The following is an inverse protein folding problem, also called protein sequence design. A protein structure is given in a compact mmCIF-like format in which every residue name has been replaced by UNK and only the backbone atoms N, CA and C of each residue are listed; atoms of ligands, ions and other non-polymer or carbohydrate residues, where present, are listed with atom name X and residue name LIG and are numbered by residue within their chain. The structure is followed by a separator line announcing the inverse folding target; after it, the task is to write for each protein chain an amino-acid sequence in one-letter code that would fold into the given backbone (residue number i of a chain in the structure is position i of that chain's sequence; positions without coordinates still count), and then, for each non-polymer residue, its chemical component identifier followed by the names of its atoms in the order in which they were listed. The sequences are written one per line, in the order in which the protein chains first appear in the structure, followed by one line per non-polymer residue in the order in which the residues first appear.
data_IF_345930059061
#
_entry.id   IF_345930059061
#
_cell.length_a   1.000
_cell.length_b   1.000
_cell.length_c   1.000
_cell.angle_alpha   90.00
_cell.angle_beta   90.00
_cell.angle_gamma   90.00
#
_symmetry.space_group_name_H-M   'P 1'
#
loop_
_entity.id
_entity.type
_entity.pdbx_description
1 polymer ?
#
# COMPACT_ATOMS: atom_id res chain seq x y z
N UNK A 1 -26.10 -32.87 -18.55
CA UNK A 1 -27.06 -31.81 -17.56
C UNK A 1 -26.19 -30.03 -17.76
N UNK A 2 -25.37 -29.77 -19.33
CA UNK A 2 -25.28 -28.72 -19.48
C UNK A 2 -25.35 -28.11 -20.73
N UNK A 3 -26.46 -28.93 -21.55
CA UNK A 3 -26.69 -28.87 -22.60
C UNK A 3 -27.34 -27.37 -22.75
N UNK A 4 -28.34 -26.88 -22.16
CA UNK A 4 -29.26 -26.18 -21.81
C UNK A 4 -28.62 -24.78 -22.11
N UNK A 5 -27.55 -24.65 -20.96
CA UNK A 5 -26.47 -23.54 -20.89
C UNK A 5 -25.65 -22.92 -21.67
N UNK A 6 -25.14 -24.69 -22.51
CA UNK A 6 -24.14 -24.41 -23.81
C UNK A 6 -25.12 -23.94 -25.31
N UNK A 7 -26.52 -24.16 -24.95
CA UNK A 7 -27.71 -23.84 -26.23
C UNK A 7 -27.52 -22.52 -26.07
N UNK A 8 -27.65 -21.80 -25.10
CA UNK A 8 -28.17 -20.77 -24.23
C UNK A 8 -27.02 -19.96 -24.75
N UNK A 9 -25.40 -19.85 -24.30
CA UNK A 9 -24.33 -19.39 -25.07
C UNK A 9 -24.08 -19.15 -26.06
N UNK A 10 -24.83 -20.00 -26.91
CA UNK A 10 -24.16 -19.94 -28.30
C UNK A 10 -25.16 -19.60 -29.43
N UNK A 11 -26.01 -19.72 -28.49
CA UNK A 11 -27.22 -18.42 -29.24
C UNK A 11 -27.21 -17.27 -28.87
N UNK A 12 -26.68 -16.49 -28.22
CA UNK A 12 -26.18 -15.24 -27.42
C UNK A 12 -24.66 -14.70 -28.47
N UNK A 13 -24.51 -13.74 -29.51
CA UNK A 13 -23.22 -13.88 -29.81
C UNK A 13 -22.43 -12.90 -29.34
N UNK A 14 -22.61 -11.92 -28.17
CA UNK A 14 -22.07 -11.35 -26.88
C UNK A 14 -21.91 -12.02 -25.86
N UNK A 15 -21.71 -13.49 -25.97
CA UNK A 15 -21.17 -14.71 -24.87
C UNK A 15 -20.10 -14.96 -25.64
N UNK A 16 -18.77 -15.35 -24.96
CA UNK A 16 -18.07 -16.10 -25.03
C UNK A 16 -17.33 -17.47 -24.36
N UNK A 17 -18.28 -19.01 -24.71
CA UNK A 17 -18.17 -19.68 -24.23
C UNK A 17 -16.48 -20.33 -23.92
N UNK A 18 -15.97 -20.77 -23.19
CA UNK A 18 -15.07 -21.10 -22.67
C UNK A 18 -15.20 -22.27 -21.59
N UNK A 19 -14.57 -23.52 -22.64
CA UNK A 19 -14.65 -24.85 -21.49
C UNK A 19 -13.39 -25.28 -21.90
N UNK A 20 -13.61 -26.16 -19.94
CA UNK A 20 -12.81 -26.31 -19.16
C UNK A 20 -13.17 -27.72 -19.30
N UNK A 21 -12.21 -29.01 -19.85
CA UNK A 21 -12.21 -30.34 -20.08
C UNK A 21 -11.68 -31.00 -20.22
N UNK A 22 -11.73 -32.29 -19.16
CA UNK A 22 -10.41 -33.18 -19.57
C UNK A 22 -10.97 -34.15 -20.52
N UNK A 23 -12.38 -34.10 -21.33
CA UNK A 23 -12.60 -35.20 -22.56
C UNK A 23 -12.76 -34.23 -23.86
N UNK A 24 -11.99 -34.77 -25.14
CA UNK A 24 -11.81 -34.16 -26.27
C UNK A 24 -13.44 -34.05 -27.18
N UNK A 25 -14.26 -34.95 -26.59
CA UNK A 25 -15.01 -35.55 -26.75
C UNK A 25 -16.92 -35.17 -26.43
N UNK A 26 -16.62 -34.40 -25.39
CA UNK A 26 -17.63 -34.00 -24.61
C UNK A 26 -18.18 -32.77 -25.71
N UNK A 27 -19.79 -32.87 -25.29
CA UNK A 27 -20.42 -31.61 -25.96
C UNK A 27 -19.99 -30.20 -25.09
N UNK A 28 -19.30 -30.14 -24.26
CA UNK A 28 -18.86 -28.31 -23.90
C UNK A 28 -17.68 -28.45 -24.55
N UNK A 29 -16.54 -29.61 -24.78
CA UNK A 29 -15.37 -29.02 -25.91
C UNK A 29 -16.08 -28.44 -27.26
N UNK A 30 -16.98 -29.64 -27.81
CA UNK A 30 -17.32 -29.26 -29.50
C UNK A 30 -17.99 -28.02 -29.55
N UNK A 31 -18.64 -27.43 -28.42
CA UNK A 31 -18.86 -26.57 -28.69
C UNK A 31 -18.72 -25.23 -27.94
N UNK A 32 -17.79 -25.08 -27.22
CA UNK A 32 -17.25 -23.80 -26.58
C UNK A 32 -16.17 -22.89 -27.97
N UNK A 33 -15.92 -21.73 -27.96
CA UNK A 33 -15.28 -20.97 -28.52
C UNK A 33 -13.77 -21.43 -28.09
N UNK A 34 -13.56 -21.08 -27.11
CA UNK A 34 -12.23 -21.38 -26.07
C UNK A 34 -12.35 -22.16 -25.65
N UNK A 35 -11.03 -23.69 -25.84
CA UNK A 35 -11.32 -24.90 -25.49
C UNK A 35 -10.05 -25.33 -24.91
N UNK A 36 -10.08 -25.46 -23.15
CA UNK A 36 -9.28 -25.69 -22.88
C UNK A 36 -9.01 -27.24 -22.19
N UNK A 37 -8.17 -28.15 -22.57
CA UNK A 37 -8.02 -29.67 -22.30
C UNK A 37 -7.32 -29.54 -20.98
N UNK A 38 -7.65 -30.30 -19.96
CA UNK A 38 -6.73 -30.52 -18.99
C UNK A 38 -6.33 -32.29 -19.44
N UNK A 39 -5.28 -32.83 -18.80
CA UNK A 39 -5.13 -34.12 -18.47
C UNK A 39 -6.36 -34.89 -17.93
N UNK A 40 -6.38 -36.37 -18.56
CA UNK A 40 -7.30 -37.05 -17.52
C UNK A 40 -6.28 -37.27 -16.44
N UNK A 41 -6.84 -37.58 -15.10
CA UNK A 41 -5.89 -38.08 -13.96
C UNK A 41 -7.15 -38.79 -13.24
N UNK A 42 -6.34 -39.93 -12.75
CA UNK A 42 -7.35 -40.51 -11.41
C UNK A 42 -7.56 -39.51 -10.88
N UNK A 43 -8.86 -40.04 -10.04
CA UNK A 43 -9.35 -39.07 -8.88
C UNK A 43 -8.65 -40.33 -7.62
N UNK A 44 -8.49 -39.54 -6.52
CA UNK A 44 -8.05 -39.89 -5.14
C UNK A 44 -9.43 -40.66 -4.85
N UNK A 45 -8.94 -42.05 -3.75
CA UNK A 45 -10.10 -42.50 -2.86
C UNK A 45 -10.56 -43.73 -3.58
N UNK A 46 -11.31 -44.74 -3.24
CA UNK A 46 -11.84 -45.94 -3.48
C UNK A 46 -12.89 -45.94 -4.81
N UNK A 47 -12.75 -46.57 -5.64
CA UNK A 47 -13.42 -46.68 -7.24
C UNK A 47 -13.00 -45.65 -8.35
N UNK A 48 -12.33 -44.75 -7.75
CA UNK A 48 -11.25 -43.25 -7.91
C UNK A 48 -13.16 -42.71 -9.13
N UNK A 49 -14.20 -42.70 -8.11
CA UNK A 49 -15.44 -42.30 -8.29
C UNK A 49 -15.60 -40.68 -7.67
N UNK A 50 -14.95 -39.97 -6.80
CA UNK A 50 -15.11 -38.56 -6.22
C UNK A 50 -14.09 -38.04 -6.57
N UNK A 51 -14.79 -36.61 -7.19
CA UNK A 51 -13.68 -35.90 -7.82
C UNK A 51 -13.06 -35.34 -6.63
N UNK A 52 -11.77 -35.24 -6.68
CA UNK A 52 -10.42 -34.56 -6.07
C UNK A 52 -9.41 -34.02 -6.96
N UNK A 53 -8.45 -34.87 -7.97
CA UNK A 53 -7.92 -34.14 -8.25
C UNK A 53 -8.28 -33.73 -9.55
N UNK A 54 -9.22 -33.67 -9.97
CA UNK A 54 -9.46 -33.30 -11.19
C UNK A 54 -10.43 -31.63 -10.97
N UNK A 55 -10.51 -31.90 -9.45
CA UNK A 55 -11.23 -30.59 -8.81
C UNK A 55 -10.19 -29.90 -7.94
N UNK A 56 -9.29 -30.32 -8.11
CA UNK A 56 -7.71 -29.22 -7.87
C UNK A 56 -7.50 -28.83 -8.79
N UNK A 57 -7.12 -29.42 -10.10
CA UNK A 57 -6.81 -28.61 -11.21
C UNK A 57 -7.44 -28.03 -12.22
N UNK A 58 -8.82 -28.47 -11.56
CA UNK A 58 -9.37 -27.11 -12.31
C UNK A 58 -9.59 -26.01 -11.59
N UNK A 59 -9.50 -25.92 -9.67
CA UNK A 59 -9.07 -24.81 -9.07
C UNK A 59 -7.70 -24.38 -9.60
N UNK A 60 -7.16 -24.61 -9.92
CA UNK A 60 -5.40 -24.27 -10.45
C UNK A 60 -5.40 -23.82 -11.68
N UNK A 61 -6.15 -24.25 -12.47
CA UNK A 61 -6.36 -23.53 -14.11
C UNK A 61 -7.22 -22.36 -13.66
N UNK A 62 -8.18 -22.17 -12.87
CA UNK A 62 -8.91 -20.90 -12.51
C UNK A 62 -8.20 -20.11 -11.79
N UNK A 63 -7.55 -20.24 -11.19
CA UNK A 63 -7.00 -19.33 -10.81
C UNK A 63 -5.45 -18.66 -11.47
N UNK A 64 -4.79 -19.84 -12.11
CA UNK A 64 -3.98 -19.18 -13.11
C UNK A 64 -4.31 -18.00 -14.29
N UNK A 65 -5.51 -18.70 -14.58
CA UNK A 65 -6.29 -17.84 -15.43
C UNK A 65 -6.30 -16.10 -14.78
N UNK A 66 -7.29 -16.39 -13.48
CA UNK A 66 -7.42 -14.97 -13.03
C UNK A 66 -5.77 -14.15 -12.52
N UNK A 67 -5.01 -14.91 -12.15
CA UNK A 67 -3.67 -14.24 -12.03
C UNK A 67 -3.14 -13.87 -12.98
N UNK A 68 -3.68 -14.21 -14.12
CA UNK A 68 -2.54 -13.88 -15.62
C UNK A 68 -3.86 -12.73 -15.95
N UNK A 69 -5.03 -12.37 -15.96
CA UNK A 69 -5.95 -11.69 -16.01
C UNK A 69 -5.73 -10.24 -15.08
N UNK A 70 -5.66 -10.79 -14.02
CA UNK A 70 -5.15 -9.30 -13.33
C UNK A 70 -3.68 -8.58 -13.21
N UNK A 71 -2.82 -9.44 -14.39
CA UNK A 71 -1.80 -9.17 -14.86
C UNK A 71 -1.67 -8.19 -15.86
N UNK A 72 -2.39 -8.94 -16.89
CA UNK A 72 -2.40 -7.54 -18.05
C UNK A 72 -3.69 -6.45 -18.11
N UNK A 73 -4.74 -6.44 -16.80
CA UNK A 73 -5.04 -5.33 -16.40
C UNK A 73 -4.74 -4.34 -15.47
N UNK A 74 -3.38 -4.82 -15.29
CA UNK A 74 -2.85 -4.02 -14.29
C UNK A 74 -3.54 -3.80 -13.09
N UNK A 75 -4.03 -5.12 -12.39
CA UNK A 75 -4.67 -5.12 -11.61
C UNK A 75 -3.96 -4.98 -10.13
N UNK A 76 -3.98 -3.79 -9.51
CA UNK A 76 -2.62 -4.05 -8.30
C UNK A 76 -3.57 -3.89 -6.99
N UNK A 77 -2.19 -3.53 -5.77
CA UNK A 77 -3.07 -3.17 -4.76
C UNK A 77 -3.99 -2.17 -4.61
N UNK A 78 -3.64 -1.12 -5.13
CA UNK A 78 -4.79 -0.06 -5.20
C UNK A 78 -6.18 -0.50 -5.90
N UNK A 79 -6.24 -1.48 -6.61
CA UNK A 79 -7.64 -1.94 -7.08
C UNK A 79 -8.42 -2.80 -6.42
N UNK A 80 -7.51 -3.52 -5.83
CA UNK A 80 -7.88 -4.81 -4.79
C UNK A 80 -8.46 -4.28 -3.54
N UNK A 81 -7.82 -2.61 -2.91
CA UNK A 81 -8.41 -2.00 -1.70
C UNK A 81 -9.81 -1.36 -1.67
N UNK A 82 -10.00 -1.24 -3.41
CA UNK A 82 -11.23 -0.65 -3.22
C UNK A 82 -12.45 -1.69 -3.51
N UNK A 83 -12.36 -2.74 -3.24
CA UNK A 83 -12.97 -4.29 -3.48
C UNK A 83 -12.67 -4.71 -1.59
N UNK A 84 -11.80 -4.45 -1.11
CA UNK A 84 -11.18 -4.86 0.32
C UNK A 84 -11.02 -3.55 1.11
N UNK A 85 -12.27 -2.65 1.33
CA UNK A 85 -11.83 -1.45 2.41
C UNK A 85 -11.54 -1.72 3.91
N UNK A 86 -12.06 -3.57 4.57
CA UNK A 86 -12.04 -3.37 5.69
C UNK A 86 -11.27 -4.64 6.02
N UNK A 87 -11.44 -5.03 7.00
CA UNK A 87 -11.14 -6.18 7.89
C UNK A 87 -9.62 -6.45 7.33
N UNK A 88 -9.15 -7.67 8.07
CA UNK A 88 -7.62 -8.25 8.29
C UNK A 88 -6.72 -7.70 6.77
N UNK A 89 -7.44 -7.77 5.56
CA UNK A 89 -6.89 -7.32 4.18
C UNK A 89 -6.92 -5.84 3.81
N UNK A 90 -7.91 -5.27 4.17
CA UNK A 90 -8.26 -3.90 3.85
C UNK A 90 -6.67 -3.62 4.98
N UNK A 91 -6.56 -3.30 6.37
CA UNK A 91 -6.03 -3.03 6.59
C UNK A 91 -4.40 -3.15 6.00
N UNK A 92 -4.33 -4.21 6.08
CA UNK A 92 -2.54 -4.27 5.01
C UNK A 92 -2.71 -3.71 3.82
N UNK A 93 -3.62 -3.19 3.44
CA UNK A 93 -3.98 -2.17 2.09
C UNK A 93 -3.75 -0.55 2.82
N UNK A 94 -3.85 -0.49 3.45
CA UNK A 94 -3.83 1.13 4.02
C UNK A 94 -2.48 1.65 3.44
N UNK A 95 -2.56 2.88 3.00
CA UNK A 95 -1.53 3.53 2.41
C UNK A 95 -1.04 4.65 3.43
N UNK A 96 -0.01 5.22 3.02
CA UNK A 96 0.33 6.36 3.79
C UNK A 96 -0.49 7.37 4.07
N UNK A 97 -1.19 7.65 3.34
CA UNK A 97 -2.94 8.62 2.75
C UNK A 97 -3.42 8.71 3.78
N UNK A 98 -4.04 7.51 4.19
CA UNK A 98 -5.39 6.91 5.26
C UNK A 98 -4.81 6.69 6.35
N UNK A 99 -3.39 6.73 6.53
CA UNK A 99 -2.94 7.33 8.53
C UNK A 99 -1.72 8.35 8.94
N UNK A 100 -1.84 9.70 7.64
CA UNK A 100 -0.84 10.48 7.86
C UNK A 100 -1.47 11.37 8.72
N UNK A 101 -1.07 12.45 9.52
CA UNK A 101 -1.42 13.46 9.90
C UNK A 101 -1.51 14.74 9.02
N UNK A 102 -2.21 15.37 8.37
CA UNK A 102 -2.03 16.40 7.41
C UNK A 102 -3.07 17.70 7.53
N UNK A 103 -2.77 18.93 7.15
CA UNK A 103 -3.48 20.04 7.26
C UNK A 103 -2.97 20.54 8.24
N UNK A 104 -3.55 21.05 9.34
CA UNK A 104 -3.47 22.49 10.73
C UNK A 104 -2.74 21.30 11.61
N UNK A 105 -2.95 19.86 11.51
CA UNK A 105 -1.82 18.86 12.34
C UNK A 105 -0.39 18.72 12.59
N UNK A 106 -0.44 19.00 10.83
CA UNK A 106 1.59 19.43 10.79
C UNK A 106 1.84 20.30 11.57
N UNK A 107 3.53 20.23 12.42
CA UNK A 107 3.79 21.22 13.18
C UNK A 107 4.88 21.86 11.89
N UNK A 108 4.23 22.56 11.35
CA UNK A 108 5.49 23.58 10.26
C UNK A 108 6.12 24.65 11.49
N UNK A 109 7.32 25.24 10.81
CA UNK A 109 7.90 26.28 11.82
C UNK A 109 8.58 26.52 10.58
N UNK A 110 8.95 27.88 10.59
CA UNK A 110 10.12 28.77 9.73
C UNK A 110 11.28 28.74 9.97
N UNK A 111 12.13 28.31 9.00
CA UNK A 111 13.52 28.20 9.43
C UNK A 111 14.55 29.26 9.91
N UNK A 112 13.82 30.77 9.70
CA UNK A 112 14.58 31.50 10.70
C UNK A 112 14.56 31.82 11.73
N UNK A 113 13.40 31.43 12.52
CA UNK A 113 12.66 31.22 13.73
C UNK A 113 13.34 31.25 14.72
N UNK A 114 13.65 31.20 16.28
CA UNK A 114 14.71 31.15 16.94
C UNK A 114 13.88 29.83 17.67
N UNK A 115 14.43 28.64 18.33
CA UNK A 115 14.58 27.27 19.11
C UNK A 115 13.67 27.89 19.89
N UNK A 116 13.33 28.94 20.52
CA UNK A 116 12.68 28.84 21.58
C UNK A 116 11.19 28.59 21.27
N UNK A 117 10.88 29.43 20.09
CA UNK A 117 9.93 29.33 19.57
C UNK A 117 9.27 27.69 19.12
N UNK A 118 9.86 27.13 18.51
CA UNK A 118 10.34 25.59 18.05
C UNK A 118 9.85 24.50 19.06
N UNK A 119 10.96 24.97 20.47
CA UNK A 119 10.49 23.79 21.46
C UNK A 119 8.49 24.39 21.78
N UNK A 120 7.86 25.04 22.37
CA UNK A 120 6.31 25.45 22.00
C UNK A 120 6.11 24.62 21.85
N UNK A 121 6.30 24.97 20.26
CA UNK A 121 5.66 24.04 19.12
C UNK A 121 5.10 22.82 19.44
N UNK A 122 6.47 21.90 19.60
CA UNK A 122 6.95 20.73 19.51
C UNK A 122 5.89 19.97 20.52
N UNK A 123 6.48 20.35 22.09
CA UNK A 123 5.49 20.52 23.08
C UNK A 123 4.12 20.87 23.34
N UNK A 124 3.84 21.49 22.20
CA UNK A 124 2.21 21.83 22.06
C UNK A 124 2.14 20.72 21.35
N UNK A 125 2.17 20.11 20.56
CA UNK A 125 1.72 19.46 19.02
C UNK A 125 1.84 17.83 19.49
N UNK A 126 2.58 17.11 20.41
CA UNK A 126 3.50 16.32 21.04
C UNK A 126 3.49 15.00 19.66
N UNK A 127 4.04 15.23 18.86
CA UNK A 127 4.44 14.59 17.74
C UNK A 127 5.88 14.06 17.89
N UNK A 128 6.37 14.73 18.59
CA UNK A 128 7.99 14.60 18.96
C UNK A 128 8.93 15.26 17.51
N UNK A 129 8.15 15.76 16.76
CA UNK A 129 8.68 16.33 15.04
C UNK A 129 7.90 17.46 14.83
N UNK A 130 9.11 18.56 14.16
CA UNK A 130 8.58 19.46 13.63
C UNK A 130 8.98 19.61 12.12
N UNK A 131 8.11 20.31 11.11
CA UNK A 131 8.81 20.34 9.95
C UNK A 131 9.01 21.52 9.41
N UNK A 132 10.31 21.93 9.11
CA UNK A 132 11.01 23.24 9.06
C UNK A 132 10.65 23.64 7.33
N UNK A 133 10.50 24.86 7.27
CA UNK A 133 10.14 25.32 6.11
C UNK A 133 10.63 26.31 5.69
N UNK A 134 11.01 27.20 4.46
CA UNK A 134 11.71 27.94 4.18
C UNK A 134 10.51 29.13 3.72
N UNK A 135 11.17 30.43 3.29
CA UNK A 135 9.59 31.03 3.34
C UNK A 135 9.10 30.92 1.39
N UNK A 136 9.50 29.99 0.82
CA UNK A 136 8.74 29.85 -0.31
C UNK A 136 7.67 27.90 0.15
N UNK A 137 7.92 27.95 1.28
CA UNK A 137 7.22 26.78 1.96
C UNK A 137 7.27 25.28 1.11
N UNK A 138 8.54 25.59 0.97
CA UNK A 138 9.29 24.25 0.65
C UNK A 138 9.72 23.47 1.84
N UNK A 139 10.16 22.36 2.21
CA UNK A 139 10.25 21.41 2.94
C UNK A 139 12.10 21.87 3.13
N UNK A 140 12.67 22.01 4.15
CA UNK A 140 14.42 22.41 4.01
C UNK A 140 14.65 21.75 5.03
N UNK A 141 14.10 20.94 6.06
CA UNK A 141 14.50 19.93 7.33
C UNK A 141 13.49 19.44 7.76
N UNK A 142 13.98 18.85 9.26
CA UNK A 142 13.21 18.42 10.70
C UNK A 142 14.01 18.43 11.35
N UNK A 143 13.21 18.83 12.63
CA UNK A 143 13.61 18.59 14.08
C UNK A 143 12.81 17.73 14.88
N UNK A 144 13.58 16.63 15.76
CA UNK A 144 13.02 15.63 16.19
C UNK A 144 13.29 16.01 17.83
N UNK A 145 12.66 15.58 18.92
CA UNK A 145 13.30 15.53 20.23
C UNK A 145 14.24 14.80 20.39
N UNK A 146 15.00 13.88 19.76
CA UNK A 146 15.95 12.82 20.03
C UNK A 146 17.54 13.95 19.82
N UNK A 147 16.86 14.89 18.38
CA UNK A 147 17.92 15.94 18.19
C UNK A 147 18.08 17.03 18.62
N UNK A 148 17.04 17.55 19.56
CA UNK A 148 16.77 18.65 20.72
C UNK A 148 17.43 18.39 21.83
N UNK A 149 17.23 17.15 22.34
CA UNK A 149 18.63 17.18 22.98
C UNK A 149 19.75 16.59 23.13
N UNK A 150 20.21 15.95 21.86
CA UNK A 150 21.60 15.83 22.04
C UNK A 150 22.30 17.24 21.37
N UNK A 151 21.63 18.14 20.52
CA UNK A 151 21.83 19.25 20.19
C UNK A 151 22.07 20.53 22.01
N UNK A 152 21.27 20.28 22.80
CA UNK A 152 21.12 20.75 24.10
C UNK A 152 22.67 19.78 25.10
N UNK A 153 22.61 18.97 24.69
CA UNK A 153 24.07 18.18 25.48
C UNK A 153 24.91 18.63 25.10
N UNK A 154 25.20 19.16 23.46
CA UNK A 154 26.64 20.12 22.90
C UNK A 154 26.64 21.02 22.70
N UNK A 155 25.74 21.68 23.03
CA UNK A 155 25.62 23.39 22.98
C UNK A 155 25.03 24.30 24.42
N UNK A 156 24.35 23.30 25.52
CA UNK A 156 23.87 24.16 26.50
C UNK A 156 22.52 24.85 26.02
N UNK A 157 22.31 25.82 26.13
CA UNK A 157 20.75 26.95 25.78
C UNK A 157 21.01 26.76 24.31
N UNK A 158 19.74 26.23 23.99
CA UNK A 158 19.36 26.42 22.51
C UNK A 158 18.53 27.47 21.89
N UNK A 159 18.12 28.99 22.73
CA UNK A 159 17.09 29.50 22.81
C UNK A 159 17.50 30.56 21.94
N UNK A 160 18.43 31.57 21.92
CA UNK A 160 19.06 32.34 20.68
C UNK A 160 19.49 31.43 19.51
N UNK A 161 19.21 30.09 19.44
CA UNK A 161 19.99 29.45 17.52
C UNK A 161 18.73 30.22 17.23
N UNK A 162 18.69 29.33 15.45
CA UNK A 162 17.94 29.69 14.59
C UNK A 162 17.57 28.48 14.16
N UNK A 163 16.04 27.98 14.43
CA UNK A 163 16.03 26.38 13.34
C UNK A 163 16.65 25.82 12.69
N UNK A 164 17.49 26.32 11.89
CA UNK A 164 17.71 26.13 10.35
C UNK A 164 19.59 25.76 11.09
N UNK A 165 19.94 26.14 12.55
CA UNK A 165 21.13 26.20 12.52
C UNK A 165 21.02 24.33 13.39
N UNK A 166 19.80 23.85 14.01
CA UNK A 166 19.53 22.62 14.48
C UNK A 166 18.84 21.64 13.64
N UNK A 167 18.47 22.12 12.24
CA UNK A 167 17.49 20.84 11.72
C UNK A 167 18.63 19.96 11.39
N UNK A 168 17.71 19.03 10.94
CA UNK A 168 18.32 17.89 10.11
C UNK A 168 17.75 17.98 8.74
N UNK A 169 18.68 18.63 7.46
CA UNK A 169 18.36 19.17 6.54
C UNK A 169 17.68 17.50 5.36
N UNK A 170 17.08 17.58 4.43
CA UNK A 170 16.99 16.46 3.49
C UNK A 170 16.40 15.34 4.52
N UNK A 171 15.37 15.45 4.68
CA UNK A 171 14.67 14.23 5.77
C UNK A 171 14.31 13.69 4.84
N UNK A 172 14.25 12.48 5.38
CA UNK A 172 13.49 11.22 4.61
C UNK A 172 11.69 11.30 4.35
N UNK A 173 11.70 11.06 3.06
CA UNK A 173 10.13 11.36 2.85
C UNK A 173 9.73 10.03 2.31
N UNK A 174 8.71 9.80 1.88
CA UNK A 174 7.74 9.02 1.12
C UNK A 174 6.49 9.89 0.88
N UNK A 175 6.02 9.01 -0.51
CA UNK A 175 4.91 9.05 -1.47
C UNK A 175 4.11 8.81 -0.20
N UNK A 176 2.76 9.69 -0.62
CA UNK A 176 1.18 9.29 -0.18
C UNK A 176 0.90 8.16 -0.50
N UNK A 177 1.52 7.50 -1.90
CA UNK A 177 0.48 6.09 -2.30
C UNK A 177 1.02 5.15 -1.67
N UNK A 178 2.26 5.05 -1.28
CA UNK A 178 2.55 3.74 -0.48
C UNK A 178 1.73 3.29 0.15
N UNK A 179 2.00 1.74 0.70
CA UNK A 179 1.48 1.41 1.71
C UNK A 179 2.30 1.59 3.12
N UNK A 180 1.11 1.71 4.02
CA UNK A 180 1.57 2.04 5.58
C UNK A 180 2.85 1.19 5.72
N UNK A 181 2.85 -0.51 5.56
CA UNK A 181 3.84 -1.60 5.83
C UNK A 181 5.05 -1.25 5.13
N UNK A 182 5.13 -0.44 3.82
CA UNK A 182 6.32 -0.12 2.96
C UNK A 182 6.54 1.11 4.00
N UNK A 183 6.31 2.14 4.87
CA UNK A 183 6.82 3.25 5.04
C UNK A 183 6.94 2.53 6.70
N UNK A 184 6.17 1.78 7.21
CA UNK A 184 7.10 0.72 8.32
C UNK A 184 8.69 0.82 8.07
N UNK A 185 8.25 -0.52 7.30
CA UNK A 185 9.85 -1.21 7.19
C UNK A 185 11.09 0.17 6.76
N UNK A 186 10.82 1.36 5.72
CA UNK A 186 11.59 2.08 5.78
C UNK A 186 12.40 2.68 7.33
N UNK A 187 10.76 3.24 8.18
CA UNK A 187 11.69 3.43 9.55
C UNK A 187 11.91 2.86 10.17
N UNK A 188 12.15 1.67 10.09
CA UNK A 188 12.92 0.57 10.90
C UNK A 188 13.92 0.43 10.19
N UNK A 189 14.29 0.74 9.53
CA UNK A 189 15.36 0.29 7.89
C UNK A 189 16.22 1.39 8.26
N UNK A 190 15.96 2.96 8.62
CA UNK A 190 16.49 3.71 9.13
C UNK A 190 16.78 4.57 10.44
N UNK A 191 15.85 3.36 11.32
CA UNK A 191 15.90 4.00 12.76
C UNK A 191 15.13 4.94 13.37
N UNK A 192 14.01 5.61 12.65
CA UNK A 192 13.75 6.87 12.73
C UNK A 192 12.04 6.79 13.07
N UNK A 193 11.79 7.54 13.60
CA UNK A 193 9.81 7.24 13.85
C UNK A 193 9.07 8.05 13.02
N UNK A 194 9.18 8.79 12.14
CA UNK A 194 8.60 9.99 11.69
C UNK A 194 8.75 9.99 9.83
N UNK A 195 8.40 10.00 9.07
CA UNK A 195 8.41 10.33 7.62
C UNK A 195 8.11 11.81 7.37
N UNK A 196 8.40 12.54 6.11
CA UNK A 196 7.76 13.13 5.71
C UNK A 196 7.14 12.94 4.64
N UNK A 197 5.69 13.25 4.37
CA UNK A 197 4.88 13.01 3.00
C UNK A 197 4.87 13.90 2.29
N UNK A 198 5.32 12.99 1.04
CA UNK A 198 4.90 14.29 -0.55
C UNK A 198 4.08 13.49 -1.52
N UNK A 199 3.30 14.18 -2.51
CA UNK A 199 2.71 13.83 -3.67
C UNK A 199 3.23 13.97 -4.69
N UNK A 200 3.39 12.90 -5.66
CA UNK A 200 3.81 12.39 -6.95
C UNK A 200 5.18 13.15 -6.80
N UNK A 201 5.99 12.30 -6.45
CA UNK A 201 7.55 12.78 -6.30
C UNK A 201 8.19 14.02 -6.18
N UNK A 202 7.20 15.25 -5.57
CA UNK A 202 7.17 16.28 -5.58
C UNK A 202 7.57 16.63 -4.21
N UNK A 203 8.95 16.23 -3.80
CA UNK A 203 9.74 15.77 -2.59
C UNK A 203 9.76 17.42 -1.57
N UNK A 204 9.97 18.38 -2.43
CA UNK A 204 9.79 20.10 -2.11
C UNK A 204 9.22 20.30 -0.94
N UNK A 205 7.57 20.01 -0.89
CA UNK A 205 6.67 19.95 0.00
C UNK A 205 6.21 19.09 0.68
N UNK A 206 6.24 18.83 2.02
CA UNK A 206 5.65 18.11 3.06
C UNK A 206 3.91 18.05 2.67
N UNK A 207 3.03 17.22 2.46
CA UNK A 207 1.55 17.27 2.89
C UNK A 207 0.73 16.29 4.06
N UNK A 208 1.78 16.09 4.65
CA UNK A 208 1.52 15.20 6.08
C UNK A 208 2.59 14.57 6.19
N UNK A 209 2.78 14.41 7.59
CA UNK A 209 3.85 13.18 8.41
C UNK A 209 3.21 12.19 9.02
N UNK A 210 3.56 11.05 8.49
CA UNK A 210 3.46 10.00 9.06
C UNK A 210 4.09 9.66 10.24
N UNK A 211 3.66 8.90 11.42
CA UNK A 211 4.55 8.38 13.03
C UNK A 211 4.32 7.34 12.63
N UNK A 212 5.10 6.47 13.56
CA UNK A 212 4.96 4.76 13.78
C UNK A 212 3.86 4.59 14.36
N UNK A 213 3.61 4.88 15.44
CA UNK A 213 2.13 5.24 15.80
C UNK A 213 1.30 4.79 15.24
N UNK A 214 0.96 6.10 14.15
CA UNK A 214 0.02 6.20 13.05
C UNK A 214 -0.33 5.10 12.77
N UNK A 215 0.93 3.57 12.48
CA UNK A 215 1.07 2.83 11.66
C UNK A 215 0.36 1.44 12.64
N UNK A 216 1.22 1.31 13.85
CA UNK A 216 0.95 0.40 14.69
C UNK A 216 -0.42 0.45 15.33
N UNK A 217 -1.37 1.48 15.42
CA UNK A 217 -2.70 1.82 15.99
C UNK A 217 -3.65 1.04 15.14
N UNK A 218 -3.66 0.90 13.80
CA UNK A 218 -4.88 1.25 12.92
C UNK A 218 -4.17 -0.38 12.31
#
# INVERSE_FOLDING_TARGET
ELKNIIQYANRNKNLLLVGIVSKKNSTLYKNSDIKILLPEVKEAGPGNIVPTSSTIMQLAIGDAIAISTMTQKKFGEKEFKKFHPSGTIGAKLKTVEDLMLNGKRIPFINENVNMQKALKIITKKKLGVLVIQNNKKETSGIITDGQIRRVNEEKGNLDNLKVKAVMTRNPITIDKDVLAAKALSLMNSKRITSLCVHKNHKKKRTIGIIHIHNILEN
#
